data_IF_732897793107
#
_entry.id   IF_732897793107
#
_cell.length_a   1.000
_cell.length_b   1.000
_cell.length_c   1.000
_cell.angle_alpha   90.00
_cell.angle_beta   90.00
_cell.angle_gamma   90.00
#
_symmetry.space_group_name_H-M   'P 1'
#
loop_
_entity.id
_entity.type
_entity.pdbx_description
1 polymer ?
#
# COMPACT_ATOMS: atom_id res chain seq x y z
N UNK A 1 11.25 8.93 -3.72
CA UNK A 1 11.54 9.32 -2.44
C UNK A 1 12.74 8.91 -2.29
N UNK A 2 13.88 9.53 -1.57
CA UNK A 2 15.15 9.26 -0.58
C UNK A 2 14.75 8.78 0.46
N UNK A 3 14.15 7.05 0.25
CA UNK A 3 14.29 6.53 1.47
C UNK A 3 15.00 5.02 1.38
N UNK A 4 15.69 5.08 2.42
CA UNK A 4 16.06 3.79 2.44
C UNK A 4 15.85 2.58 2.74
N UNK A 5 16.47 1.39 1.86
CA UNK A 5 15.77 0.03 1.70
C UNK A 5 15.00 -0.24 2.92
N UNK A 6 15.85 -0.46 4.14
CA UNK A 6 14.72 -0.47 5.44
C UNK A 6 13.48 0.21 5.83
N UNK A 7 13.83 1.73 5.46
CA UNK A 7 12.55 2.51 5.79
C UNK A 7 11.64 1.77 4.81
N UNK A 8 11.56 1.74 3.29
CA UNK A 8 10.81 1.23 2.32
C UNK A 8 10.45 -0.25 2.58
N UNK A 9 10.69 -0.94 3.01
CA UNK A 9 10.16 -1.98 4.14
C UNK A 9 9.18 -2.01 4.28
N UNK A 10 9.34 -1.13 5.68
CA UNK A 10 8.45 -0.72 6.77
C UNK A 10 7.44 -0.05 6.16
N UNK A 11 7.59 0.75 5.48
CA UNK A 11 6.22 1.13 4.31
C UNK A 11 5.40 0.00 3.79
N UNK A 12 6.26 -0.56 2.98
CA UNK A 12 5.53 -1.26 3.07
C UNK A 12 4.19 -2.75 3.45
N UNK A 13 5.15 -2.88 4.90
CA UNK A 13 4.53 -3.60 6.00
C UNK A 13 3.14 -2.85 6.27
N UNK A 14 3.61 -1.49 6.63
CA UNK A 14 2.33 -0.74 6.99
C UNK A 14 1.23 -0.30 6.06
N UNK A 15 1.88 -0.29 5.04
CA UNK A 15 0.74 0.11 3.73
C UNK A 15 0.02 -1.37 3.24
N UNK A 16 0.62 -2.30 3.68
CA UNK A 16 -0.22 -4.23 3.51
C UNK A 16 -0.95 -4.32 4.67
N UNK A 17 -0.46 -3.98 5.63
CA UNK A 17 -2.00 -3.71 7.55
C UNK A 17 -3.45 -3.03 7.25
N UNK A 18 -2.36 -1.57 6.75
CA UNK A 18 -3.82 -0.81 6.17
C UNK A 18 -4.40 -0.84 5.51
N UNK A 19 -4.12 -1.91 4.28
CA UNK A 19 -4.92 -2.46 2.97
C UNK A 19 -5.45 -3.60 3.66
N UNK A 20 -5.47 -4.36 4.53
CA UNK A 20 -6.14 -5.23 5.06
C UNK A 20 -7.23 -4.84 5.99
N UNK A 21 -6.62 -4.02 6.56
CA UNK A 21 -7.65 -3.43 7.23
C UNK A 21 -8.94 -2.77 6.54
N UNK A 22 -8.77 -1.98 5.69
CA UNK A 22 -9.64 -1.84 4.78
C UNK A 22 -10.02 -2.63 4.02
N UNK A 23 -10.13 -3.91 3.37
CA UNK A 23 -10.80 -5.22 3.12
C UNK A 23 -11.35 -5.66 3.97
N UNK A 24 -11.10 -5.47 5.16
CA UNK A 24 -12.03 -6.27 6.17
C UNK A 24 -13.31 -5.00 6.62
N UNK A 25 -12.87 -4.09 6.72
CA UNK A 25 -13.82 -2.72 6.89
C UNK A 25 -15.14 -2.82 5.88
N UNK A 26 -14.82 -3.14 4.58
CA UNK A 26 -15.82 -3.44 3.47
C UNK A 26 -16.29 -4.58 3.50
N UNK A 27 -15.78 -5.44 3.99
CA UNK A 27 -16.78 -7.01 4.05
C UNK A 27 -17.63 -7.08 5.48
N UNK A 28 -17.33 -5.74 5.94
CA UNK A 28 -18.79 -5.25 6.96
C UNK A 28 -19.95 -4.65 6.48
N UNK A 29 -21.20 -5.52 6.04
CA UNK A 29 -22.26 -4.72 5.91
C UNK A 29 -22.93 -3.45 6.22
N UNK A 30 -22.28 -2.83 7.49
CA UNK A 30 -22.52 -1.57 8.35
C UNK A 30 -22.15 -0.80 7.33
N UNK A 31 -21.45 -0.37 6.77
CA UNK A 31 -21.16 0.98 5.56
C UNK A 31 -22.21 1.54 5.16
N UNK A 32 -22.56 3.15 4.74
CA UNK A 32 -23.08 2.93 3.90
C UNK A 32 -22.67 3.52 2.48
N UNK A 33 -22.85 3.57 1.89
CA UNK A 33 -22.22 3.51 0.07
C UNK A 33 -21.15 5.18 0.19
N UNK A 34 -21.66 5.79 0.59
CA UNK A 34 -20.27 7.07 0.55
C UNK A 34 -19.14 6.86 1.34
N UNK A 35 -19.06 5.68 3.04
CA UNK A 35 -18.07 5.63 3.37
C UNK A 35 -17.38 4.54 2.32
N UNK A 36 -18.52 3.42 2.04
CA UNK A 36 -17.99 2.22 1.08
C UNK A 36 -16.94 2.82 -0.30
N UNK A 37 -17.59 3.96 -0.39
CA UNK A 37 -16.80 4.71 -1.83
C UNK A 37 -15.72 5.46 -1.45
N UNK A 38 -15.52 5.91 -0.25
CA UNK A 38 -14.31 6.84 0.81
C UNK A 38 -13.22 5.47 0.56
N UNK A 39 -13.15 4.32 1.20
CA UNK A 39 -13.00 3.36 1.99
C UNK A 39 -12.05 2.59 0.60
N UNK A 40 -12.72 2.68 -0.69
CA UNK A 40 -12.27 2.00 -2.27
C UNK A 40 -11.72 2.69 -2.92
N UNK A 41 -11.75 4.00 -2.51
CA UNK A 41 -10.87 5.07 -3.44
C UNK A 41 -9.10 4.83 -2.86
N UNK A 42 -9.32 4.93 -1.39
CA UNK A 42 -8.40 5.04 -0.29
C UNK A 42 -7.38 4.06 -0.66
N UNK A 43 -8.16 2.59 -0.84
CA UNK A 43 -7.68 1.14 -1.14
C UNK A 43 -6.80 1.15 -2.43
N UNK A 44 -7.76 2.29 -3.15
CA UNK A 44 -6.99 2.03 -4.61
C UNK A 44 -5.49 2.64 -4.74
N UNK A 45 -5.65 3.72 -3.81
CA UNK A 45 -4.38 5.14 -3.82
C UNK A 45 -3.42 3.62 -3.10
N UNK A 46 -3.29 3.15 -1.70
CA UNK A 46 -2.63 2.31 -1.22
C UNK A 46 -2.06 1.26 -1.80
N UNK A 47 -3.16 0.64 -2.70
CA UNK A 47 -2.48 -0.87 -3.63
C UNK A 47 -1.47 -0.19 -4.58
N UNK A 48 -1.70 1.23 -5.20
CA UNK A 48 -0.87 1.82 -6.43
C UNK A 48 0.91 2.14 -5.75
N UNK A 49 0.61 2.73 -4.95
CA UNK A 49 1.93 2.99 -3.72
C UNK A 49 2.66 1.90 -3.21
N UNK A 50 2.08 0.84 -2.98
CA UNK A 50 2.52 -0.61 -2.51
C UNK A 50 3.22 -0.91 -3.86
N UNK A 51 2.52 -0.87 -4.96
CA UNK A 51 3.05 -1.45 -5.93
C UNK A 51 4.69 -0.67 -6.53
N UNK A 52 4.52 0.52 -6.19
CA UNK A 52 5.98 1.72 -6.69
C UNK A 52 6.79 1.19 -5.62
N UNK A 53 6.62 1.14 -3.91
CA UNK A 53 7.74 0.55 -3.18
C UNK A 53 8.11 -0.90 -3.54
N UNK A 54 7.06 -1.50 -3.70
CA UNK A 54 7.51 -3.15 -3.98
C UNK A 54 8.68 -2.78 -5.62
N UNK A 55 8.21 -2.59 -6.40
CA UNK A 55 9.19 -1.99 -7.63
C UNK A 55 10.32 -1.44 -7.41
N UNK A 56 10.15 -0.37 -6.38
CA UNK A 56 11.45 0.20 -5.99
C UNK A 56 12.76 -0.97 -5.60
N UNK A 57 11.90 -1.34 -4.16
CA UNK A 57 12.96 -2.53 -3.73
C UNK A 57 13.05 -3.90 -4.83
N UNK A 58 12.31 -4.05 -5.65
CA UNK A 58 13.00 -4.84 -6.92
C UNK A 58 13.97 -5.02 -7.90
N UNK A 59 13.83 -3.53 -8.06
CA UNK A 59 14.80 -3.07 -8.76
C UNK A 59 16.62 -3.37 -8.72
N UNK A 60 16.94 -4.53 -9.07
CA UNK A 60 18.58 -4.97 -8.79
C UNK A 60 19.42 -3.21 -9.21
N UNK A 61 20.44 -2.76 -7.83
CA UNK A 61 21.23 -2.10 -7.75
C UNK A 61 22.03 -2.52 -9.49
N UNK A 62 21.76 -1.93 -9.99
CA UNK A 62 23.11 -2.30 -11.37
C UNK A 62 24.19 -2.48 -11.14
N UNK A 63 25.28 -3.42 -10.95
CA UNK A 63 26.60 -3.56 -10.56
C UNK A 63 27.72 -2.29 -11.91
N UNK A 64 28.04 -1.77 -10.85
CA UNK A 64 28.44 -0.35 -11.23
C UNK A 64 30.14 -0.90 -12.01
N UNK A 65 30.48 -1.53 -13.14
CA UNK A 65 31.50 -2.11 -13.68
C UNK A 65 32.71 -1.38 -13.58
#
# INVERSE_FOLDING_TARGET
>A
MNLSPKAMRFMVEALEYRISAYEQQLENSSLDDDAASEITNDLMFLESLLQEFKKTLATPVAPVY
#
